data_IF_232253002277
#
_entry.id   IF_232253002277
#
_cell.length_a   1.000
_cell.length_b   1.000
_cell.length_c   1.000
_cell.angle_alpha   90.00
_cell.angle_beta   90.00
_cell.angle_gamma   90.00
#
_symmetry.space_group_name_H-M   'P 1'
#
loop_
_entity.id
_entity.type
_entity.pdbx_description
1 polymer ?
#
# COMPACT_ATOMS: atom_id res chain seq x y z
N UNK A 1 4.22 5.80 -13.51
CA UNK A 1 3.57 4.78 -13.21
C UNK A 1 3.29 5.33 -11.23
N UNK A 2 1.90 5.21 -11.43
CA UNK A 2 1.17 6.15 -9.76
C UNK A 2 0.72 4.51 -9.32
N UNK A 3 1.23 4.30 -7.93
CA UNK A 3 0.29 3.02 -7.48
C UNK A 3 -0.73 3.33 -6.50
N UNK A 4 -1.76 2.76 -6.67
CA UNK A 4 -3.10 2.84 -5.16
C UNK A 4 -2.60 1.42 -4.76
N UNK A 5 -2.11 2.41 -3.41
CA UNK A 5 -1.93 1.45 -2.19
C UNK A 5 -3.41 1.53 -1.39
N UNK A 6 -4.23 1.53 -2.37
CA UNK A 6 -6.11 0.46 -1.85
C UNK A 6 -5.79 -0.40 -2.46
N UNK A 7 -4.67 -1.33 -2.96
CA UNK A 7 -4.54 -2.47 -3.16
C UNK A 7 -4.14 -3.30 -1.87
N UNK A 8 -4.69 -2.84 -0.96
CA UNK A 8 -4.59 -3.51 0.50
C UNK A 8 -5.30 -4.41 0.81
N UNK A 9 -5.62 -5.83 -0.29
CA UNK A 9 -6.13 -7.11 -0.26
C UNK A 9 -7.77 -6.65 -0.20
N UNK A 10 -8.38 -6.20 -1.05
CA UNK A 10 -9.95 -6.04 -1.27
C UNK A 10 -10.14 -7.12 -1.32
N UNK A 11 -10.76 -7.98 -0.18
CA UNK A 11 -11.72 -8.79 0.09
C UNK A 11 -13.28 -8.23 0.01
N UNK A 12 -13.77 -9.12 -0.44
CA UNK A 12 -15.43 -8.72 -0.10
C UNK A 12 -16.03 -9.96 0.86
N UNK A 13 -16.14 -9.62 2.08
CA UNK A 13 -16.79 -10.52 2.84
C UNK A 13 -18.48 -10.40 3.10
N UNK A 14 -19.15 -11.31 2.73
CA UNK A 14 -20.41 -11.50 2.39
C UNK A 14 -21.14 -12.07 3.82
N UNK A 15 -21.84 -10.79 3.90
CA UNK A 15 -22.43 -10.24 5.70
C UNK A 15 -23.79 -11.58 5.47
N UNK A 16 -24.21 -11.64 6.59
CA UNK A 16 -25.45 -12.73 6.92
C UNK A 16 -26.38 -11.57 6.58
N UNK A 17 -27.60 -11.64 5.66
CA UNK A 17 -28.38 -10.12 5.22
C UNK A 17 -28.47 -10.25 3.70
N UNK A 18 -26.95 -10.56 2.65
CA UNK A 18 -26.97 -10.45 1.59
C UNK A 18 -25.86 -8.57 1.34
N UNK A 19 -25.43 -8.38 2.24
CA UNK A 19 -25.07 -7.19 2.27
C UNK A 19 -23.80 -7.20 1.90
N UNK A 20 -22.66 -6.72 0.92
CA UNK A 20 -21.33 -7.09 0.53
C UNK A 20 -20.51 -6.05 1.66
N UNK A 21 -19.50 -6.15 2.81
CA UNK A 21 -19.08 -5.50 3.06
C UNK A 21 -17.46 -5.27 2.56
N UNK A 22 -16.69 -4.70 2.27
CA UNK A 22 -15.71 -4.29 1.74
C UNK A 22 -14.52 -4.69 3.48
N UNK A 23 -13.43 -5.57 3.10
CA UNK A 23 -12.14 -5.75 4.42
C UNK A 23 -11.20 -5.33 4.15
N UNK A 24 -10.62 -5.19 4.38
CA UNK A 24 -8.75 -4.62 4.29
C UNK A 24 -8.23 -4.84 5.71
N UNK A 25 -6.71 -4.90 5.25
CA UNK A 25 -5.35 -5.65 5.97
C UNK A 25 -4.71 -4.06 6.27
N UNK A 26 -5.56 -3.10 6.73
CA UNK A 26 -4.59 -1.61 7.35
C UNK A 26 -3.40 -2.22 8.09
N UNK A 27 -2.71 -3.24 8.41
CA UNK A 27 -1.54 -3.31 9.15
C UNK A 27 -0.48 -3.79 7.79
N UNK A 28 -1.20 -3.95 6.73
CA UNK A 28 0.11 -4.15 5.47
C UNK A 28 0.14 -2.73 5.20
N UNK A 29 -0.60 -1.41 5.18
CA UNK A 29 -0.66 -0.31 4.46
C UNK A 29 1.37 -0.27 4.30
N UNK A 30 1.79 -0.31 5.45
CA UNK A 30 3.16 0.36 5.49
C UNK A 30 4.04 -0.42 4.87
N UNK A 31 3.53 -1.91 4.93
CA UNK A 31 4.47 -2.52 4.20
C UNK A 31 4.65 -2.33 2.43
N UNK A 32 3.28 -2.63 2.13
CA UNK A 32 3.19 -2.34 0.46
C UNK A 32 3.27 -1.01 0.23
N UNK A 33 3.36 0.08 1.06
CA UNK A 33 3.87 1.76 0.67
C UNK A 33 5.26 1.49 0.60
N UNK A 34 6.01 1.02 1.92
CA UNK A 34 7.38 0.68 1.28
C UNK A 34 7.87 0.23 0.28
N UNK A 35 7.54 -1.09 -0.15
CA UNK A 35 7.93 -1.60 -1.28
C UNK A 35 7.35 -1.02 -2.47
N UNK A 36 6.76 -0.25 -2.55
CA UNK A 36 5.86 0.70 -3.74
C UNK A 36 7.25 1.71 -4.26
N UNK A 37 7.18 2.52 -3.20
CA UNK A 37 8.17 3.46 -3.13
C UNK A 37 9.71 2.60 -3.48
N UNK A 38 9.95 1.70 -2.89
CA UNK A 38 11.13 1.10 -2.64
C UNK A 38 11.61 0.88 -4.30
N UNK A 39 10.40 0.14 -5.32
CA UNK A 39 10.71 -0.07 -6.72
C UNK A 39 10.99 1.09 -7.72
N UNK A 40 9.86 2.40 -6.92
CA UNK A 40 10.64 3.37 -7.58
C UNK A 40 8.82 3.49 -8.54
N UNK A 41 8.07 4.20 -7.75
CA UNK A 41 7.10 4.38 -8.40
C UNK A 41 6.92 5.83 -7.88
N UNK A 42 6.06 7.05 -8.98
CA UNK A 42 6.06 8.18 -9.35
C UNK A 42 4.54 9.12 -8.19
N UNK A 43 4.38 8.59 -7.54
CA UNK A 43 3.32 8.45 -6.56
C UNK A 43 2.38 7.30 -5.74
N UNK A 44 2.04 7.37 -4.40
CA UNK A 44 1.21 6.68 -3.46
C UNK A 44 0.22 7.32 -3.75
N UNK A 45 -1.20 6.71 -3.74
CA UNK A 45 -2.52 6.96 -3.56
C UNK A 45 -3.07 6.19 -2.30
N UNK A 46 -3.55 6.82 -1.33
CA UNK A 46 -3.97 6.53 0.06
C UNK A 46 -4.93 7.17 0.57
N UNK A 47 -6.30 6.64 1.65
CA UNK A 47 -6.91 6.52 2.34
C UNK A 47 -7.13 7.08 3.77
N UNK A 48 -7.63 8.03 4.01
CA UNK A 48 -7.32 8.72 5.17
C UNK A 48 -8.40 8.89 6.46
N UNK A 49 -8.26 8.66 7.32
CA UNK A 49 -9.48 8.98 8.37
C UNK A 49 -9.42 9.44 9.79
N UNK A 50 -9.34 10.15 10.59
CA UNK A 50 -9.53 10.37 11.80
C UNK A 50 -9.73 9.30 12.70
N UNK A 51 -10.96 8.78 12.33
CA UNK A 51 -11.36 7.52 12.89
C UNK A 51 -11.81 6.40 12.05
N UNK A 52 -11.20 5.37 11.63
CA UNK A 52 -11.17 4.63 10.50
C UNK A 52 -11.89 3.50 10.99
N UNK A 53 -12.63 3.62 12.55
CA UNK A 53 -13.64 2.45 13.05
C UNK A 53 -15.41 3.03 12.54
N UNK A 54 -15.07 4.05 12.55
CA UNK A 54 -16.54 4.48 12.28
C UNK A 54 -16.58 5.41 10.71
N UNK A 55 -15.65 5.07 9.89
CA UNK A 55 -15.39 5.71 8.79
C UNK A 55 -16.66 4.76 7.68
N UNK A 56 -17.86 6.04 7.24
CA UNK A 56 -19.05 5.65 6.70
C UNK A 56 -18.57 4.56 5.26
N UNK A 57 -17.51 4.56 4.61
CA UNK A 57 -17.01 3.63 3.70
C UNK A 57 -15.51 3.19 3.80
N UNK A 58 -15.42 2.46 3.63
CA UNK A 58 -13.70 2.03 3.51
C UNK A 58 -12.96 1.50 4.59
N UNK A 59 -13.93 1.91 5.59
CA UNK A 59 -13.10 2.46 7.23
C UNK A 59 -11.99 1.40 7.16
N UNK A 60 -11.98 -0.34 7.29
CA UNK A 60 -10.83 -1.17 7.28
C UNK A 60 -9.67 -1.09 6.20
N UNK A 61 -9.62 -0.43 5.37
CA UNK A 61 -8.29 0.19 4.47
C UNK A 61 -8.01 1.41 4.88
N UNK A 62 -8.65 2.41 5.54
CA UNK A 62 -8.54 3.97 5.60
C UNK A 62 -6.78 3.63 6.60
N UNK A 63 -6.87 4.43 6.46
CA UNK A 63 -5.31 4.83 7.58
C UNK A 63 -5.55 5.64 8.25
N UNK A 64 -5.26 5.45 9.85
CA UNK A 64 -5.86 6.65 10.76
C UNK A 64 -4.59 7.65 10.71
N UNK A 65 -5.14 9.25 10.31
CA UNK A 65 -4.45 10.17 10.10
C UNK A 65 -3.38 11.12 11.15
N UNK A 66 -3.74 10.52 12.20
CA UNK A 66 -2.57 10.72 13.57
C UNK A 66 -1.33 10.04 13.31
N UNK A 67 -1.09 8.84 12.39
CA UNK A 67 -0.14 8.78 11.85
C UNK A 67 0.45 8.45 10.77
N UNK A 68 -0.08 9.21 9.79
CA UNK A 68 -0.19 9.64 8.36
C UNK A 68 1.57 10.34 8.15
N UNK A 69 2.15 11.62 9.10
CA UNK A 69 3.23 12.41 9.06
C UNK A 69 4.15 11.03 9.22
N UNK A 70 4.28 10.52 10.61
CA UNK A 70 5.68 9.56 10.70
C UNK A 70 5.54 8.59 9.39
N UNK A 71 4.40 7.80 8.37
CA UNK A 71 4.68 6.88 7.25
C UNK A 71 5.44 7.89 6.04
N UNK A 72 5.11 9.16 5.84
CA UNK A 72 5.19 10.10 4.74
C UNK A 72 6.61 9.93 4.93
N UNK A 73 7.07 10.56 5.98
CA UNK A 73 8.44 10.70 6.29
C UNK A 73 9.36 9.91 6.21
N UNK A 74 8.83 8.59 6.91
CA UNK A 74 9.45 6.92 5.75
C UNK A 74 9.50 6.42 4.17
N UNK A 75 8.67 7.04 3.94
CA UNK A 75 8.62 6.75 2.69
C UNK A 75 9.14 7.78 1.74
N UNK A 76 9.31 9.09 1.61
CA UNK A 76 10.20 9.69 1.17
C UNK A 76 11.49 10.01 1.80
N UNK A 77 11.86 9.09 2.28
CA UNK A 77 13.29 8.84 3.38
C UNK A 77 14.01 7.51 2.26
N UNK A 78 12.88 6.27 2.23
CA UNK A 78 13.00 5.30 1.10
C UNK A 78 12.95 5.74 -0.53
N UNK A 79 11.95 6.71 -0.60
CA UNK A 79 12.06 7.00 -2.16
C UNK A 79 13.39 7.86 -2.63
N UNK A 80 14.20 8.78 -1.54
CA UNK A 80 15.65 9.72 -1.97
C UNK A 80 16.75 8.43 -2.01
N UNK A 81 16.98 7.16 -1.89
CA UNK A 81 17.73 6.10 -1.56
C UNK A 81 16.93 5.55 -2.92
N UNK A 82 15.67 4.92 -3.06
CA UNK A 82 15.62 3.96 -3.92
C UNK A 82 15.89 5.17 -5.75
N UNK A 83 15.68 6.59 -5.86
CA UNK A 83 15.98 7.07 -6.98
C UNK A 83 17.30 6.88 -7.55
N UNK A 84 17.59 6.08 -8.71
CA UNK A 84 19.10 6.13 -9.73
C UNK A 84 19.57 4.81 -9.37
N UNK A 85 18.65 3.85 -9.13
CA UNK A 85 19.00 2.93 -9.32
C UNK A 85 18.89 2.33 -10.92
N UNK A 86 20.32 1.36 -11.03
CA UNK A 86 20.71 0.78 -12.38
C UNK A 86 19.55 -0.33 -12.29
N UNK A 87 18.73 -0.46 -13.58
CA UNK A 87 18.07 -1.48 -13.55
C UNK A 87 18.89 -3.17 -13.79
N UNK A 88 18.63 -3.65 -13.27
CA UNK A 88 19.16 -5.58 -13.33
C UNK A 88 18.69 -5.92 -14.46
N UNK A 89 20.15 -6.13 -15.21
CA UNK A 89 19.58 -7.05 -16.60
C UNK A 89 19.73 -8.49 -16.07
N UNK A 90 18.82 -8.96 -15.56
CA UNK A 90 18.50 -10.38 -15.19
C UNK A 90 18.30 -11.13 -16.75
N UNK A 91 19.88 -12.02 -16.57
CA UNK A 91 19.63 -13.38 -17.16
C UNK A 91 18.73 -14.40 -16.73
N UNK A 92 17.90 -14.87 -18.17
CA UNK A 92 16.64 -15.62 -17.48
C UNK A 92 16.96 -17.25 -17.91
N UNK A 93 18.44 -17.35 -18.46
CA UNK A 93 18.79 -18.70 -18.90
C UNK A 93 19.34 -19.61 -17.97
N UNK A 94 18.43 -20.83 -17.67
CA UNK A 94 18.37 -21.73 -16.74
C UNK A 94 19.86 -22.21 -16.31
N UNK A 95 20.51 -21.95 -15.41
CA UNK A 95 21.48 -22.14 -14.54
C UNK A 95 21.88 -24.31 -15.53
N UNK A 96 23.02 -24.12 -15.90
CA UNK A 96 23.23 -25.70 -16.21
C UNK A 96 24.70 -25.91 -16.26
N UNK A 97 24.91 -27.17 -15.05
CA UNK A 97 26.57 -27.60 -14.52
C UNK A 97 27.04 -27.87 -16.03
#
# INVERSE_FOLDING_TARGET
MLLLVGLTLYFHLQLDGGGVASGGLRELIPCIARTSVAVGVDGIFMEVHDDPLNAPVDGPTQWPLRHLEELLEELIAISRVSKGKKPFKIDLTPFRE
#
